data_IF_142267746119
#
_entry.id   IF_142267746119
#
_cell.length_a   1.000
_cell.length_b   1.000
_cell.length_c   1.000
_cell.angle_alpha   90.00
_cell.angle_beta   90.00
_cell.angle_gamma   90.00
#
_symmetry.space_group_name_H-M   'P 1'
#
loop_
_entity.id
_entity.type
_entity.pdbx_description
1 polymer ?
#
# COMPACT_ATOMS: atom_id res chain seq x y z
N UNK A 1 -1.56 3.17 1.39
CA UNK A 1 -2.35 1.74 1.83
C UNK A 1 -1.29 0.63 0.91
N UNK A 2 -0.77 -0.27 1.29
CA UNK A 2 -0.35 -1.35 0.37
C UNK A 2 -1.11 -2.94 0.62
N UNK A 3 -0.93 -3.01 -0.45
CA UNK A 3 -1.96 -4.82 -0.45
C UNK A 3 -1.63 -5.27 -1.79
N UNK A 4 -1.98 -6.19 -2.11
CA UNK A 4 -2.15 -7.25 -3.20
C UNK A 4 -3.07 -7.11 -4.04
N UNK A 5 -4.54 -5.89 -3.49
CA UNK A 5 -5.33 -6.01 -4.28
C UNK A 5 -5.76 -6.95 -5.47
N UNK A 6 -6.19 -8.04 -4.86
CA UNK A 6 -6.37 -9.31 -5.99
C UNK A 6 -8.15 -10.00 -5.66
N UNK A 7 -8.96 -9.09 -6.04
CA UNK A 7 -8.95 -7.89 -6.59
C UNK A 7 -9.09 -6.79 -5.41
N UNK A 8 -9.05 -5.71 -5.67
CA UNK A 8 -9.51 -4.73 -4.63
C UNK A 8 -11.02 -4.68 -5.00
N UNK A 9 -11.40 -4.29 -3.22
CA UNK A 9 -13.06 -4.26 -3.49
C UNK A 9 -13.16 -3.01 -2.39
N UNK A 10 -14.68 -2.99 -2.03
CA UNK A 10 -15.14 -1.94 -1.62
C UNK A 10 -15.01 -1.68 -0.12
N UNK A 11 -14.70 -2.65 0.74
CA UNK A 11 -14.00 -3.00 1.49
C UNK A 11 -12.55 -2.22 2.35
N UNK A 12 -11.79 -2.13 0.69
CA UNK A 12 -10.58 -1.25 0.84
C UNK A 12 -10.62 0.13 0.75
N UNK A 13 -11.85 0.32 0.05
CA UNK A 13 -11.87 2.08 -0.38
C UNK A 13 -12.62 2.43 0.91
N UNK A 14 -13.51 1.58 1.67
CA UNK A 14 -14.18 2.32 2.73
C UNK A 14 -12.71 2.31 3.83
N UNK A 15 -11.99 1.42 4.16
CA UNK A 15 -11.21 1.50 5.34
C UNK A 15 -10.38 2.74 4.93
N UNK A 16 -9.72 2.83 3.64
CA UNK A 16 -9.33 4.00 3.47
C UNK A 16 -9.58 5.06 3.47
N UNK A 17 -11.49 5.21 3.22
CA UNK A 17 -11.71 6.52 3.30
C UNK A 17 -11.91 6.85 4.96
N UNK A 18 -11.96 5.80 5.27
CA UNK A 18 -12.74 5.93 7.46
C UNK A 18 -11.16 6.45 7.45
N UNK A 19 -9.76 5.97 6.99
CA UNK A 19 -8.66 6.29 8.13
C UNK A 19 -8.38 7.88 7.59
N UNK A 20 -8.64 7.87 6.58
CA UNK A 20 -8.31 9.50 6.18
C UNK A 20 -9.36 10.54 6.17
N UNK A 21 -10.45 10.41 7.14
CA UNK A 21 -11.07 11.21 7.48
C UNK A 21 -10.65 11.44 9.11
N UNK A 22 -10.00 9.89 10.40
CA UNK A 22 -10.04 9.84 11.13
C UNK A 22 -8.97 10.54 11.49
N UNK A 23 -7.43 10.40 10.78
CA UNK A 23 -6.62 11.11 10.66
C UNK A 23 -6.22 12.26 9.59
N UNK A 24 -7.10 13.01 9.43
CA UNK A 24 -7.32 14.09 7.87
C UNK A 24 -6.21 14.15 7.44
N UNK A 25 -6.11 12.81 6.77
CA UNK A 25 -5.30 12.63 5.40
C UNK A 25 -5.11 13.53 4.16
N UNK A 26 -4.14 13.93 3.76
CA UNK A 26 -4.52 14.77 2.40
C UNK A 26 -4.71 13.90 1.21
N UNK A 27 -3.91 12.95 1.22
CA UNK A 27 -4.14 11.74 0.12
C UNK A 27 -4.07 10.81 1.02
N UNK A 28 -4.75 9.46 0.04
CA UNK A 28 -4.34 8.05 0.75
C UNK A 28 -3.28 7.23 -1.15
N UNK A 29 -2.43 6.65 -0.74
CA UNK A 29 -1.59 6.04 -1.79
C UNK A 29 -1.61 4.78 -1.39
N UNK A 30 -2.47 4.38 -2.93
CA UNK A 30 -2.83 2.87 -2.83
C UNK A 30 -1.41 1.92 -3.55
N UNK A 31 -0.42 1.19 -3.15
CA UNK A 31 0.47 0.18 -3.37
C UNK A 31 0.20 -0.86 -4.24
N UNK A 32 -0.32 -0.88 -5.27
CA UNK A 32 -0.45 -2.63 -5.73
C UNK A 32 1.13 -3.12 -5.32
N UNK A 33 0.95 -4.50 -4.82
CA UNK A 33 2.18 -5.13 -4.96
C UNK A 33 2.61 -6.01 -6.15
N UNK A 34 4.48 -5.68 -6.19
CA UNK A 34 4.89 -6.35 -7.41
C UNK A 34 4.07 -8.20 -7.49
N UNK A 35 5.22 -8.52 -7.05
CA UNK A 35 5.69 -9.89 -6.56
C UNK A 35 5.39 -10.30 -4.96
N UNK A 36 3.96 -10.32 -4.08
CA UNK A 36 4.09 -10.94 -2.90
C UNK A 36 4.79 -11.36 -2.15
N UNK A 37 5.23 -11.43 -1.40
CA UNK A 37 6.52 -12.25 -0.38
C UNK A 37 5.98 -14.05 -0.12
N UNK A 38 4.59 -13.42 0.38
CA UNK A 38 4.17 -14.53 0.89
C UNK A 38 2.96 -15.15 -0.30
N UNK A 39 2.60 -15.30 -0.81
CA UNK A 39 1.21 -15.69 -1.84
C UNK A 39 1.56 -16.12 -3.18
N UNK A 40 0.82 -17.16 -3.09
CA UNK A 40 1.02 -17.73 -4.45
C UNK A 40 -0.15 -17.90 -5.12
N UNK A 41 -0.14 -18.06 -6.42
CA UNK A 41 -1.24 -17.89 -7.63
C UNK A 41 -1.91 -16.53 -7.59
N UNK A 42 -1.32 -15.44 -7.50
CA UNK A 42 -1.69 -14.37 -7.02
C UNK A 42 -1.80 -13.79 -9.19
N UNK A 43 -2.93 -12.77 -9.51
CA UNK A 43 -3.00 -12.50 -10.95
C UNK A 43 -2.28 -11.55 -10.86
N UNK A 44 -1.43 -11.53 -12.16
CA UNK A 44 -0.78 -10.47 -12.78
C UNK A 44 -0.74 -9.12 -12.38
N UNK A 45 0.68 -8.19 -11.72
CA UNK A 45 0.62 -7.06 -11.37
C UNK A 45 -0.44 -6.07 -12.00
N UNK A 46 0.17 -5.95 -13.39
CA UNK A 46 -0.65 -5.18 -14.19
C UNK A 46 -2.05 -5.22 -14.49
N UNK A 47 -2.71 -6.37 -14.40
CA UNK A 47 -4.10 -6.53 -13.76
C UNK A 47 -4.66 -5.69 -12.94
N UNK A 48 -4.41 -6.48 -11.05
CA UNK A 48 -4.31 -5.41 -10.08
C UNK A 48 -4.12 -4.23 -10.43
N UNK A 49 -3.34 -3.84 -11.07
CA UNK A 49 -2.82 -2.02 -11.00
C UNK A 49 -4.00 -1.77 -11.39
N UNK A 50 -4.25 -1.91 -12.69
CA UNK A 50 -5.48 -1.55 -13.40
C UNK A 50 -7.17 -1.63 -12.68
N UNK A 51 -7.38 -2.67 -12.15
CA UNK A 51 -8.30 -2.85 -11.24
C UNK A 51 -8.51 -1.81 -9.95
N UNK A 52 -7.21 -1.32 -9.64
CA UNK A 52 -7.02 -0.33 -8.63
C UNK A 52 -7.33 0.92 -8.87
N UNK A 53 -6.87 1.31 -10.02
CA UNK A 53 -7.21 2.65 -10.69
C UNK A 53 -8.52 2.93 -11.51
N UNK A 54 -8.98 1.84 -11.74
CA UNK A 54 -10.70 2.28 -11.65
C UNK A 54 -11.50 2.01 -10.69
N UNK A 55 -10.99 1.24 -9.69
CA UNK A 55 -12.18 1.77 -8.04
C UNK A 55 -11.57 2.55 -7.73
N UNK A 56 -10.14 3.39 -7.78
CA UNK A 56 -10.09 4.23 -6.81
C UNK A 56 -10.48 5.79 -8.10
N UNK A 57 -10.68 5.77 -8.99
CA UNK A 57 -10.32 7.04 -9.84
C UNK A 57 -11.91 7.90 -9.38
N UNK A 58 -12.87 7.77 -9.12
CA UNK A 58 -14.50 8.29 -8.32
C UNK A 58 -13.94 9.74 -7.22
N UNK A 59 -12.79 8.74 -6.51
CA UNK A 59 -12.28 9.76 -5.43
C UNK A 59 -10.02 10.42 -5.24
N UNK A 60 -11.18 11.89 -5.46
CA UNK A 60 -9.93 12.84 -5.96
C UNK A 60 -8.51 12.77 -4.69
N UNK A 61 -9.07 12.12 -3.21
CA UNK A 61 -8.21 11.61 -2.76
C UNK A 61 -7.35 10.59 -2.72
N UNK A 62 -7.48 9.66 -4.09
CA UNK A 62 -7.07 8.47 -3.80
C UNK A 62 -6.00 8.45 -5.00
N UNK A 63 -4.57 8.38 -4.93
CA UNK A 63 -3.63 7.60 -6.15
C UNK A 63 -3.28 6.60 -6.30
N UNK A 64 -3.00 6.14 -6.98
CA UNK A 64 -2.44 4.78 -7.20
C UNK A 64 -0.82 5.12 -7.70
N UNK A 65 -0.07 4.47 -7.04
CA UNK A 65 1.70 4.28 -7.09
C UNK A 65 2.01 2.56 -7.79
N UNK A 66 2.68 2.77 -9.13
CA UNK A 66 3.13 1.62 -9.64
C UNK A 66 4.74 1.09 -8.79
N UNK A 67 5.40 2.13 -8.03
CA UNK A 67 6.30 2.22 -7.49
C UNK A 67 7.16 0.29 -6.99
N UNK A 68 6.25 -0.55 -6.15
CA UNK A 68 6.44 -1.74 -6.19
C UNK A 68 6.26 -2.75 -7.36
N UNK A 69 5.23 -2.77 -7.98
CA UNK A 69 5.60 -3.03 -9.37
C UNK A 69 6.80 -2.94 -10.37
N UNK A 70 7.02 -1.80 -11.10
CA UNK A 70 8.53 -0.93 -11.29
C UNK A 70 9.32 -1.37 -10.79
N UNK A 71 10.05 -1.54 -8.97
CA UNK A 71 10.80 -2.62 -8.32
C UNK A 71 11.26 -3.59 -8.97
N UNK A 72 10.22 -4.30 -8.95
CA UNK A 72 10.43 -5.64 -9.28
C UNK A 72 11.00 -6.39 -8.63
N UNK A 73 11.32 -7.49 -8.16
CA UNK A 73 11.59 -8.84 -7.59
C UNK A 73 10.32 -8.81 -6.24
N UNK A 74 10.75 -9.39 -4.66
CA UNK A 74 9.78 -9.42 -3.83
C UNK A 74 9.07 -8.12 -3.16
N UNK A 75 8.11 -8.11 -3.05
CA UNK A 75 7.66 -6.71 -2.27
C UNK A 75 8.02 -6.83 -0.78
N UNK A 76 8.49 -5.97 -0.18
CA UNK A 76 8.74 -5.72 1.45
C UNK A 76 8.55 -4.19 1.57
N UNK A 77 7.42 -4.26 2.82
CA UNK A 77 6.60 -2.58 3.24
C UNK A 77 8.23 -1.78 3.47
N UNK A 78 9.01 -2.05 3.85
CA UNK A 78 10.43 -1.26 4.16
C UNK A 78 10.79 -0.62 3.24
N UNK A 79 10.96 -1.25 1.73
CA UNK A 79 11.26 -1.12 0.31
C UNK A 79 10.42 0.48 0.14
N UNK A 80 8.86 -0.26 0.53
CA UNK A 80 7.78 0.33 -0.05
C UNK A 80 7.76 2.26 0.50
N UNK A 81 7.99 1.98 1.88
CA UNK A 81 8.16 3.01 2.53
C UNK A 81 9.19 3.73 2.71
N UNK A 82 10.92 3.36 2.68
CA UNK A 82 11.61 4.19 2.22
C UNK A 82 11.01 5.04 0.75
N UNK A 83 10.94 4.03 -0.11
CA UNK A 83 10.72 4.94 -1.46
C UNK A 83 9.99 5.80 -1.19
N UNK A 84 8.50 5.65 -0.91
CA UNK A 84 7.48 6.95 -0.55
C UNK A 84 8.15 8.12 0.12
N UNK A 85 8.49 7.45 1.30
CA UNK A 85 9.45 8.59 2.06
C UNK A 85 10.71 9.48 1.24
N UNK A 86 11.14 9.13 0.08
CA UNK A 86 12.08 10.09 -0.93
C UNK A 86 11.41 11.06 -1.73
N UNK A 87 10.24 10.26 -2.42
CA UNK A 87 9.21 10.31 -3.17
C UNK A 87 8.46 11.80 -2.15
N UNK A 88 8.20 11.95 -1.19
CA UNK A 88 7.46 12.84 -0.35
C UNK A 88 7.86 13.43 0.71
N UNK A 89 9.46 14.12 0.57
CA UNK A 89 10.53 13.74 1.90
C UNK A 89 9.75 14.71 2.76
N UNK A 90 8.55 15.73 2.95
CA UNK A 90 8.23 16.97 3.64
C UNK A 90 6.86 15.79 4.36
N UNK A 91 6.37 15.03 3.87
CA UNK A 91 5.28 14.33 4.46
C UNK A 91 5.38 13.16 5.64
N UNK A 92 4.06 13.09 6.60
CA UNK A 92 3.99 12.51 7.28
C UNK A 92 3.15 11.15 7.27
N UNK A 93 4.12 10.28 6.89
CA UNK A 93 3.07 8.92 6.13
C UNK A 93 2.45 7.82 7.39
N UNK A 94 1.82 7.61 6.58
CA UNK A 94 0.79 6.77 7.69
C UNK A 94 0.46 5.21 6.40
N UNK A 95 0.57 4.48 7.68
CA UNK A 95 1.19 2.94 6.63
C UNK A 95 -0.67 1.86 7.32
N UNK A 96 -1.24 2.14 5.95
CA UNK A 96 -2.38 1.50 6.31
C UNK A 96 -2.75 0.03 5.87
N UNK A 97 -2.83 -1.13 7.24
CA UNK A 97 -2.55 -2.24 6.36
C UNK A 97 -4.24 -3.28 6.84
N UNK A 98 -4.04 -4.42 6.61
CA UNK A 98 -5.13 -5.39 6.77
C UNK A 98 -4.81 -5.78 8.52
N UNK A 99 -5.52 -6.12 9.02
CA UNK A 99 -5.49 -6.67 10.15
C UNK A 99 -4.58 -8.10 10.38
N UNK A 100 -5.13 -8.87 9.33
CA UNK A 100 -4.05 -10.33 8.79
C UNK A 100 -2.68 -10.04 8.15
N UNK A 101 -2.28 -8.96 7.82
CA UNK A 101 -0.90 -8.50 7.51
C UNK A 101 -0.40 -8.25 8.82
N UNK A 102 -0.77 -7.34 9.55
CA UNK A 102 -0.83 -6.48 10.69
C UNK A 102 -0.19 -7.93 11.58
N UNK A 103 -1.07 -9.03 11.79
CA UNK A 103 -0.16 -10.02 12.81
C UNK A 103 0.99 -10.61 12.29
N UNK A 104 1.47 -10.42 11.12
CA UNK A 104 2.60 -11.07 11.24
C UNK A 104 3.81 -9.85 10.83
N UNK A 105 3.51 -8.78 11.53
CA UNK A 105 4.12 -7.59 11.48
C UNK A 105 5.69 -7.86 12.09
N UNK A 106 5.82 -8.62 13.38
CA UNK A 106 7.07 -8.73 13.78
C UNK A 106 7.90 -9.62 12.94
N UNK A 107 7.88 -10.45 11.84
CA UNK A 107 8.30 -11.42 10.79
C UNK A 107 8.69 -10.66 9.64
N UNK A 108 8.32 -9.23 9.59
CA UNK A 108 8.41 -8.59 8.40
C UNK A 108 9.70 -7.77 7.77
N UNK A 109 10.70 -8.04 7.06
CA UNK A 109 11.73 -8.00 6.64
C UNK A 109 11.95 -6.31 7.36
N UNK A 110 13.28 -6.14 8.58
CA UNK A 110 13.92 -4.61 8.75
C UNK A 110 12.53 -4.26 9.85
N UNK A 111 11.66 -4.64 10.23
CA UNK A 111 10.59 -4.23 11.02
C UNK A 111 10.64 -3.24 11.68
N UNK A 112 12.18 -2.51 12.78
CA UNK A 112 12.65 -2.13 13.31
C UNK A 112 12.74 -0.56 12.54
N UNK A 113 12.85 -0.90 10.96
CA UNK A 113 12.88 0.29 10.50
C UNK A 113 11.70 1.16 9.77
N UNK A 114 10.50 -0.04 9.88
CA UNK A 114 9.32 0.56 10.06
C UNK A 114 8.70 1.45 10.48
N UNK A 115 9.19 1.41 12.41
CA UNK A 115 8.78 2.97 13.12
C UNK A 115 9.05 4.13 12.86
N UNK A 116 10.46 4.24 12.27
CA UNK A 116 10.80 5.72 12.02
C UNK A 116 10.14 6.19 10.72
N UNK A 117 9.66 5.34 9.90
CA UNK A 117 9.55 5.16 8.36
C UNK A 117 7.92 5.78 8.22
N UNK A 118 6.81 5.52 9.23
CA UNK A 118 6.07 5.84 9.08
C UNK A 118 4.90 5.37 10.71
N UNK A 119 3.46 6.05 10.32
CA UNK A 119 3.00 5.98 12.04
C UNK A 119 2.05 4.87 11.34
#
# INVERSE_FOLDING_TARGET
>A
MGGTFDPIHNGHLVAASEVANAFKLDEVVFVPTGTPYQKENVTEAEHRYLMTVIATASNPRFKVSRIDIDRGGDTYTVDTLTEMKELYPDADLVFISGADAIAQILAWKEVEKLWSLAH
#
